data_IF_369872957756
#
_entry.id   IF_369872957756
#
_cell.length_a   1.000
_cell.length_b   1.000
_cell.length_c   1.000
_cell.angle_alpha   90.00
_cell.angle_beta   90.00
_cell.angle_gamma   90.00
#
_symmetry.space_group_name_H-M   'P 1'
#
loop_
_entity.id
_entity.type
_entity.pdbx_description
1 polymer ?
#
# COMPACT_ATOMS: atom_id res chain seq x y z
N UNK A 1 -9.92 0.38 -12.50
CA UNK A 1 -9.84 -1.12 -11.88
C UNK A 1 -9.95 -1.40 -10.69
N UNK A 2 -9.58 -2.37 -10.08
CA UNK A 2 -9.99 -2.60 -8.31
C UNK A 2 -8.92 -3.65 -8.22
N UNK A 3 -8.42 -2.80 -7.16
CA UNK A 3 -7.28 -3.42 -6.07
C UNK A 3 -7.21 -3.82 -5.08
N UNK A 4 -6.84 -5.16 -4.31
CA UNK A 4 -6.81 -5.55 -2.88
C UNK A 4 -5.85 -4.93 -2.32
N UNK A 5 -5.90 -3.96 -0.90
CA UNK A 5 -5.45 -3.66 -0.05
C UNK A 5 -5.38 -4.62 1.31
N UNK A 6 -3.78 -4.54 1.72
CA UNK A 6 -3.80 -5.70 2.88
C UNK A 6 -3.02 -4.54 3.75
N UNK A 7 -3.01 -4.43 4.90
CA UNK A 7 -2.11 -3.56 6.29
C UNK A 7 -1.73 -4.42 6.93
N UNK A 8 -0.75 -4.08 7.37
CA UNK A 8 0.08 -5.08 8.66
C UNK A 8 0.31 -4.35 9.76
N UNK A 9 0.34 -4.53 10.77
CA UNK A 9 1.61 -4.36 11.87
C UNK A 9 0.21 -3.07 12.30
N UNK A 10 1.18 -1.86 12.34
CA UNK A 10 0.60 -0.41 12.98
C UNK A 10 -0.40 0.06 11.80
N UNK A 11 0.07 -0.58 10.63
CA UNK A 11 -1.07 0.40 9.32
C UNK A 11 -2.37 -0.50 9.82
N UNK A 12 -2.53 -1.74 10.00
CA UNK A 12 -3.28 -2.43 10.39
C UNK A 12 -4.59 -2.18 11.22
N UNK A 13 -3.64 -1.43 12.55
CA UNK A 13 -4.62 -0.73 13.68
C UNK A 13 -5.12 0.41 12.97
N UNK A 14 -4.50 1.19 11.83
CA UNK A 14 -5.37 2.66 11.55
C UNK A 14 -6.38 2.19 10.27
N UNK A 15 -6.23 1.28 9.05
CA UNK A 15 -6.87 1.34 8.27
C UNK A 15 -7.53 0.22 7.98
N UNK A 16 -7.26 -0.94 9.26
CA UNK A 16 -8.08 -2.11 8.73
C UNK A 16 -7.17 -3.22 7.91
N UNK A 17 -7.70 -4.95 8.38
CA UNK A 17 -7.10 -5.63 7.32
C UNK A 17 -6.90 -5.72 6.39
N UNK A 18 -8.06 -5.25 6.23
CA UNK A 18 -7.86 -5.80 4.23
C UNK A 18 -9.10 -4.90 3.89
N UNK A 19 -9.16 -4.24 2.94
CA UNK A 19 -10.03 -2.96 1.99
C UNK A 19 -9.81 -3.37 0.51
N UNK A 20 -10.67 -2.96 -0.56
CA UNK A 20 -10.43 -2.99 -1.54
C UNK A 20 -10.63 -1.22 -2.18
N UNK A 21 -10.24 -1.31 -3.20
CA UNK A 21 -10.18 0.18 -3.94
C UNK A 21 -10.28 0.35 -5.70
N UNK A 22 -10.33 1.63 -6.05
CA UNK A 22 -10.58 1.59 -7.45
C UNK A 22 -9.39 2.39 -7.59
N UNK A 23 -9.17 2.42 -8.59
CA UNK A 23 -7.97 3.11 -9.30
C UNK A 23 -7.69 3.28 -10.66
N UNK A 24 -7.33 4.39 -11.32
CA UNK A 24 -6.69 4.52 -12.60
C UNK A 24 -6.20 3.64 -13.23
N UNK A 25 -6.44 3.05 -14.61
CA UNK A 25 -5.43 2.14 -15.12
C UNK A 25 -4.22 3.36 -15.22
N UNK A 26 -2.56 2.33 -14.65
CA UNK A 26 -1.91 2.90 -15.01
C UNK A 26 -1.15 3.63 -13.64
N UNK A 27 -2.37 3.17 -12.74
CA UNK A 27 -1.51 3.67 -11.16
C UNK A 27 -0.41 2.94 -10.32
N UNK A 28 0.48 3.59 -10.08
CA UNK A 28 1.64 2.95 -9.77
C UNK A 28 1.26 2.80 -7.83
N UNK A 29 1.77 1.92 -7.39
CA UNK A 29 1.52 1.46 -6.28
C UNK A 29 2.06 3.27 -5.52
N UNK A 30 3.16 3.42 -5.61
CA UNK A 30 3.71 4.92 -4.97
C UNK A 30 2.50 5.99 -5.16
N UNK A 31 1.60 5.92 -6.09
CA UNK A 31 0.90 7.19 -6.29
C UNK A 31 -0.27 6.25 -5.48
N UNK A 32 -0.66 5.36 -5.61
CA UNK A 32 -2.28 4.56 -4.23
C UNK A 32 -1.63 4.85 -2.83
N UNK A 33 -0.25 4.65 -3.02
CA UNK A 33 0.27 4.88 -1.52
C UNK A 33 -0.16 6.68 -1.22
N UNK A 34 0.13 7.51 -2.23
CA UNK A 34 0.15 9.31 -2.15
C UNK A 34 -1.36 9.56 -1.98
N UNK A 35 -1.93 8.50 -2.25
CA UNK A 35 -3.87 9.09 -2.45
C UNK A 35 -4.07 8.72 -1.15
N UNK A 36 -3.81 7.36 -0.52
CA UNK A 36 -3.78 7.11 1.06
C UNK A 36 -3.27 7.96 1.93
N UNK A 37 -2.40 8.96 2.02
CA UNK A 37 -1.82 9.42 2.61
C UNK A 37 -2.50 10.62 2.66
N UNK A 38 -3.08 11.13 1.27
CA UNK A 38 -3.85 12.64 1.53
C UNK A 38 -5.09 12.59 2.28
N UNK A 39 -5.81 11.07 2.05
CA UNK A 39 -6.97 11.02 2.95
C UNK A 39 -6.62 10.45 4.10
N UNK A 40 -5.49 10.59 5.05
CA UNK A 40 -4.82 9.90 5.94
C UNK A 40 -3.47 10.64 6.21
N UNK A 41 -3.53 11.84 6.33
CA UNK A 41 -2.14 12.55 6.52
C UNK A 41 -1.62 12.02 7.64
N UNK A 42 -2.27 11.48 8.42
CA UNK A 42 -0.67 11.05 9.65
C UNK A 42 -0.16 9.79 9.16
N UNK A 43 -0.26 9.61 8.44
CA UNK A 43 0.35 8.06 7.25
C UNK A 43 1.82 8.84 6.56
N UNK A 44 1.95 10.14 6.09
CA UNK A 44 2.70 10.65 6.04
C UNK A 44 4.36 10.37 6.88
N UNK A 45 4.26 10.49 7.86
CA UNK A 45 5.40 9.85 8.78
C UNK A 45 5.86 8.29 8.85
N UNK A 46 4.88 7.85 7.83
CA UNK A 46 5.33 6.32 8.47
C UNK A 46 6.20 5.97 7.31
N UNK A 47 7.26 5.14 7.03
CA UNK A 47 7.66 4.90 6.08
C UNK A 47 7.00 3.41 5.62
N UNK A 48 7.06 3.05 4.15
CA UNK A 48 6.13 1.83 3.86
C UNK A 48 7.17 1.43 2.74
N UNK A 49 6.68 -0.57 2.95
CA UNK A 49 7.34 -1.22 1.98
C UNK A 49 6.10 -1.40 1.23
N UNK A 50 6.51 -2.26 -0.27
CA UNK A 50 5.08 -2.31 -0.94
C UNK A 50 5.14 -4.20 -1.21
N UNK A 51 4.21 -4.71 -1.27
CA UNK A 51 4.96 -6.16 -2.25
C UNK A 51 2.91 -5.94 -2.72
N UNK A 52 3.10 -6.90 -4.37
CA UNK A 52 1.80 -7.24 -5.54
C UNK A 52 2.11 -8.71 -5.16
N UNK A 53 1.22 -9.26 -5.06
CA UNK A 53 0.79 -10.01 -5.28
C UNK A 53 1.93 -11.30 -4.59
N UNK A 54 2.61 -10.86 -3.19
CA UNK A 54 3.31 -11.19 -2.69
C UNK A 54 4.68 -11.24 -3.06
N UNK A 55 4.97 -10.17 -3.90
CA UNK A 55 6.54 -10.11 -4.30
C UNK A 55 6.76 -8.28 -4.18
N UNK A 56 8.10 -8.02 -3.59
CA UNK A 56 8.13 -7.10 -3.06
C UNK A 56 7.90 -5.86 -4.08
N UNK A 57 8.08 -4.65 -4.59
CA UNK A 57 7.81 -3.70 -5.74
C UNK A 57 8.27 -2.65 -5.04
N UNK A 58 9.11 -1.74 -6.26
CA UNK A 58 9.01 -0.47 -6.53
C UNK A 58 8.12 0.40 -6.83
N UNK A 59 7.69 1.87 -5.82
CA UNK A 59 6.89 2.58 -5.82
C UNK A 59 6.51 2.55 -7.53
N UNK A 60 7.35 2.62 -8.28
CA UNK A 60 7.13 2.82 -9.48
C UNK A 60 6.24 1.22 -10.20
N UNK A 61 6.15 0.51 -9.84
CA UNK A 61 5.61 -0.65 -9.82
C UNK A 61 4.00 -0.12 -10.63
N UNK A 62 3.40 -0.50 -11.99
CA UNK A 62 2.28 -0.18 -12.40
C UNK A 62 1.44 -1.08 -11.76
N UNK A 63 -0.30 -1.24 -10.97
CA UNK A 63 -0.97 -2.09 -10.90
C UNK A 63 -1.72 -2.41 -12.00
N UNK A 64 -2.32 -3.82 -12.10
CA UNK A 64 -3.03 -4.27 -12.74
C UNK A 64 -4.75 -4.85 -11.95
N UNK A 65 -5.19 -5.05 -12.60
CA UNK A 65 -6.83 -4.89 -11.84
C UNK A 65 -6.63 -6.61 -11.59
N UNK A 66 -7.33 -6.24 -10.12
CA UNK A 66 -7.19 -7.56 -9.62
C UNK A 66 -6.17 -7.82 -8.30
N UNK A 67 -4.83 -6.75 -8.88
CA UNK A 67 -3.68 -6.82 -7.89
C UNK A 67 -4.12 -7.38 -6.27
N UNK A 68 -3.20 -7.76 -5.55
CA UNK A 68 -3.11 -7.41 -4.35
C UNK A 68 -2.07 -6.80 -3.82
N UNK A 69 -2.04 -5.56 -3.06
CA UNK A 69 -1.28 -4.69 -2.92
C UNK A 69 -1.09 -5.05 -1.01
N UNK A 70 0.11 -5.25 -0.71
CA UNK A 70 0.32 -5.17 0.62
C UNK A 70 1.27 -4.07 0.94
N UNK A 71 0.79 -3.11 2.29
CA UNK A 71 1.69 -2.06 2.97
C UNK A 71 2.27 -2.72 4.14
N UNK A 72 3.62 -2.81 4.44
CA UNK A 72 4.68 -2.67 5.51
C UNK A 72 5.00 -2.10 6.00
N UNK A 73 4.91 -1.97 7.45
CA UNK A 73 6.42 -1.03 7.95
C UNK A 73 7.32 -1.62 7.84
N UNK A 74 8.57 -0.80 7.74
CA UNK A 74 10.06 -1.09 7.36
C UNK A 74 10.24 -1.93 8.98
N UNK A 75 10.54 -3.20 8.54
CA UNK A 75 11.09 -3.77 9.91
C UNK A 75 12.51 -2.70 10.58
N UNK A 76 11.64 -2.56 11.76
CA UNK A 76 12.75 -1.62 12.72
C UNK A 76 13.45 -2.99 13.42
N UNK A 77 14.76 -2.15 13.72
CA UNK A 77 15.65 -2.84 14.67
C UNK A 77 16.18 -3.70 14.29
N UNK A 78 15.82 -4.29 13.27
CA UNK A 78 16.37 -5.31 12.83
C UNK A 78 17.93 -4.56 12.52
N UNK A 79 17.40 -3.88 13.12
CA UNK A 79 19.01 -3.24 13.33
C UNK A 79 20.19 -3.63 13.62
#
# INVERSE_FOLDING_TARGET
MRVRLRFFAALRERMGARTERSVEPGTTVGALWRALVAERPELAATRVRFAVNETYVEPSHRLADGDEVAFFPPVSGGA
#
